data_IF_342840207610
#
_entry.id   IF_342840207610
#
_cell.length_a   1.000
_cell.length_b   1.000
_cell.length_c   1.000
_cell.angle_alpha   90.00
_cell.angle_beta   90.00
_cell.angle_gamma   90.00
#
_symmetry.space_group_name_H-M   'P 1'
#
loop_
_entity.id
_entity.type
_entity.pdbx_description
1 polymer ?
#
# COMPACT_ATOMS: atom_id res chain seq x y z
N UNK A 1 -8.94 -10.37 -5.77
CA UNK A 1 -7.80 -12.13 -5.59
C UNK A 1 -7.15 -11.54 -4.45
N UNK A 2 -6.56 -12.74 -3.62
CA UNK A 2 -5.57 -11.74 -2.68
C UNK A 2 -4.15 -11.54 -2.79
N UNK A 3 -3.98 -10.21 -2.41
CA UNK A 3 -2.54 -9.69 -2.69
C UNK A 3 -1.82 -10.52 -2.23
N UNK A 4 -0.29 -10.67 -2.80
CA UNK A 4 0.57 -11.58 -1.57
C UNK A 4 1.94 -10.41 -1.58
N UNK A 5 2.65 -10.16 -0.36
CA UNK A 5 3.36 -9.28 -0.12
C UNK A 5 4.69 -9.94 0.62
N UNK A 6 5.89 -8.77 0.33
CA UNK A 6 6.69 -9.86 0.92
C UNK A 6 7.29 -8.34 2.16
N UNK A 7 8.35 -9.05 2.90
CA UNK A 7 8.99 -7.82 3.45
C UNK A 7 10.39 -7.27 3.03
N UNK A 8 10.49 -6.18 3.27
CA UNK A 8 12.25 -5.36 2.71
C UNK A 8 12.19 -4.18 3.59
N UNK A 9 13.19 -4.14 4.56
CA UNK A 9 13.56 -3.46 5.09
C UNK A 9 12.50 -2.15 6.23
N UNK A 10 11.77 -2.88 6.73
CA UNK A 10 10.83 -3.02 7.78
C UNK A 10 9.44 -2.59 7.00
N UNK A 11 8.74 -2.84 6.17
CA UNK A 11 7.99 -2.00 5.10
C UNK A 11 7.25 -3.94 4.43
N UNK A 12 6.15 -4.10 4.34
CA UNK A 12 5.52 -5.03 3.82
C UNK A 12 5.38 -4.51 2.32
N UNK A 13 5.36 -5.03 1.33
CA UNK A 13 5.75 -4.66 0.31
C UNK A 13 4.86 -5.60 -0.99
N UNK A 14 3.91 -5.21 -1.69
CA UNK A 14 3.15 -5.92 -2.75
C UNK A 14 3.59 -6.62 -3.62
N UNK A 15 3.47 -7.79 -3.94
CA UNK A 15 4.84 -8.82 -4.70
C UNK A 15 4.46 -8.06 -6.20
N UNK A 16 3.69 -7.54 -6.63
CA UNK A 16 3.52 -6.96 -7.51
C UNK A 16 4.10 -5.40 -8.09
N UNK A 17 5.04 -5.15 -7.08
CA UNK A 17 5.62 -3.65 -7.00
C UNK A 17 7.15 -4.18 -7.72
N UNK A 18 6.86 -3.12 -9.04
CA UNK A 18 8.25 -2.92 -9.35
C UNK A 18 9.14 -1.90 -8.83
N UNK A 19 10.30 -2.30 -8.75
CA UNK A 19 11.15 -1.11 -8.24
C UNK A 19 11.19 0.09 -8.51
N UNK A 20 10.79 0.52 -9.79
CA UNK A 20 10.20 2.07 -9.64
C UNK A 20 9.06 2.57 -8.84
N UNK A 21 8.32 1.68 -8.91
CA UNK A 21 7.47 1.82 -8.07
C UNK A 21 7.43 2.03 -6.41
N UNK A 22 8.55 1.04 -6.26
CA UNK A 22 8.92 0.92 -4.80
C UNK A 22 9.56 2.43 -4.66
N UNK A 23 10.28 2.91 -5.78
CA UNK A 23 11.19 4.14 -5.18
C UNK A 23 10.52 5.20 -5.50
N UNK A 24 9.35 5.27 -6.01
CA UNK A 24 8.73 6.43 -6.41
C UNK A 24 7.02 6.47 -5.44
N UNK A 25 6.80 5.77 -4.99
CA UNK A 25 5.37 5.95 -4.13
C UNK A 25 5.00 6.85 -3.49
N UNK A 26 3.73 6.93 -3.30
CA UNK A 26 3.48 8.18 -3.06
C UNK A 26 3.23 7.91 -1.36
N UNK A 27 3.87 8.83 -0.39
CA UNK A 27 3.34 8.74 0.75
C UNK A 27 1.61 8.90 0.97
N UNK A 28 1.40 8.51 1.98
CA UNK A 28 -0.05 8.20 2.41
C UNK A 28 -0.35 7.74 4.01
N UNK A 29 -0.07 9.03 5.04
CA UNK A 29 0.20 9.18 6.56
C UNK A 29 -1.53 8.48 6.56
N UNK A 30 -1.12 7.35 7.28
CA UNK A 30 -2.33 7.03 7.96
C UNK A 30 -3.44 7.78 8.66
N UNK A 31 -4.73 7.41 8.53
CA UNK A 31 -5.89 8.11 8.99
C UNK A 31 -5.85 9.81 8.18
N UNK A 32 -5.13 9.98 7.13
CA UNK A 32 -5.17 11.11 6.39
C UNK A 32 -6.37 11.57 5.74
N UNK A 33 -6.81 12.40 5.01
CA UNK A 33 -8.36 12.31 4.56
C UNK A 33 -7.47 11.72 2.98
N UNK A 34 -6.34 11.58 2.57
CA UNK A 34 -5.65 10.68 1.41
C UNK A 34 -6.22 9.49 1.69
N UNK A 35 -5.49 9.06 3.06
CA UNK A 35 -6.15 7.71 3.39
C UNK A 35 -7.63 7.23 3.17
N UNK A 36 -8.47 7.83 4.14
CA UNK A 36 -9.61 7.51 3.49
C UNK A 36 -10.37 7.89 2.37
N UNK A 37 -9.88 9.05 1.60
CA UNK A 37 -10.09 8.59 -0.23
C UNK A 37 -9.79 7.66 -0.79
N UNK A 38 -8.62 6.59 -0.53
CA UNK A 38 -8.09 5.90 -1.00
C UNK A 38 -9.14 4.48 -0.41
N UNK A 39 -9.18 4.43 0.96
CA UNK A 39 -10.24 3.41 1.31
C UNK A 39 -11.52 3.23 0.81
N UNK A 40 -12.14 4.24 0.40
CA UNK A 40 -13.24 4.63 0.05
C UNK A 40 -13.32 4.31 -1.62
N UNK A 41 -12.24 4.05 -2.30
CA UNK A 41 -12.27 3.68 -3.70
C UNK A 41 -11.94 2.21 -4.19
N UNK A 42 -10.98 2.03 -2.54
CA UNK A 42 -10.30 0.67 -3.23
C UNK A 42 -10.18 0.07 -1.79
N UNK A 43 -11.97 0.09 -1.56
CA UNK A 43 -12.00 -0.99 -0.15
C UNK A 43 -11.55 -2.53 -0.23
N UNK A 44 -11.72 -3.22 -0.90
CA UNK A 44 -11.75 -4.40 -1.28
C UNK A 44 -10.43 -5.09 -1.16
N UNK A 45 -9.61 -4.05 -1.58
CA UNK A 45 -8.10 -4.57 -2.07
C UNK A 45 -7.41 -3.87 -0.75
N UNK A 46 -8.04 -2.77 -0.19
CA UNK A 46 -6.76 -2.17 1.13
C UNK A 46 -7.77 -2.94 2.45
N UNK A 47 -8.40 -3.31 2.54
CA UNK A 47 -8.99 -3.60 3.85
C UNK A 47 -8.06 -4.88 4.57
N UNK A 48 -7.16 -5.95 4.08
CA UNK A 48 -6.43 -6.64 4.48
C UNK A 48 -5.04 -6.18 4.66
N UNK A 49 -5.18 -5.05 3.99
CA UNK A 49 -3.33 -4.32 3.94
C UNK A 49 -3.65 -3.47 5.36
N UNK A 50 -4.78 -2.85 5.30
CA UNK A 50 -4.99 -1.94 6.75
C UNK A 50 -4.25 -2.43 7.74
N UNK A 51 -4.69 -3.84 8.51
CA UNK A 51 -4.08 -4.67 9.12
C UNK A 51 -2.64 -4.61 9.60
N UNK A 52 -1.85 -4.31 8.49
CA UNK A 52 -0.46 -4.83 8.49
C UNK A 52 0.26 -3.57 9.55
N UNK A 53 0.78 -4.01 10.34
CA UNK A 53 1.53 -3.27 11.18
C UNK A 53 2.75 -2.80 10.14
N UNK A 54 3.44 -1.32 10.70
CA UNK A 54 4.97 -0.73 9.95
C UNK A 54 4.47 0.11 8.89
N UNK A 55 5.08 0.14 7.78
CA UNK A 55 5.29 0.75 6.35
C UNK A 55 4.55 -0.28 5.86
N UNK A 56 3.83 -0.17 5.02
CA UNK A 56 2.94 -0.74 3.83
C UNK A 56 3.01 -0.10 2.50
N UNK A 57 3.55 -1.09 1.49
CA UNK A 57 3.47 -0.29 0.01
C UNK A 57 2.60 -0.85 -0.92
N UNK A 58 1.46 -0.42 -1.16
CA UNK A 58 0.57 -1.43 -2.28
C UNK A 58 0.66 -0.47 -3.49
N UNK A 59 -0.02 -1.79 -4.67
CA UNK A 59 0.54 -1.64 -6.25
C UNK A 59 -1.75 -1.41 -6.27
N UNK A 60 -2.07 -0.17 -6.64
CA UNK A 60 -3.53 0.29 -6.84
C UNK A 60 -3.67 0.82 -8.45
N UNK A 61 -4.05 -0.07 -9.34
CA UNK A 61 -4.09 0.39 -10.49
C UNK A 61 -2.87 1.10 -11.44
N UNK A 62 -1.87 0.72 -11.09
CA UNK A 62 -0.69 0.32 -11.47
C UNK A 62 -0.07 1.90 -10.69
N UNK A 63 -0.38 2.48 -9.71
CA UNK A 63 -0.16 3.34 -8.71
C UNK A 63 0.53 2.49 -7.64
N UNK A 64 1.74 3.43 -7.25
CA UNK A 64 2.21 2.68 -6.10
C UNK A 64 1.94 4.07 -4.63
N UNK A 65 1.37 3.24 -3.89
CA UNK A 65 1.38 4.07 -1.84
C UNK A 65 2.26 3.39 -0.89
N UNK A 66 2.97 4.04 -0.45
CA UNK A 66 3.75 3.51 0.52
C UNK A 66 2.45 4.27 2.25
N UNK A 67 1.85 3.99 2.93
CA UNK A 67 0.87 3.71 3.96
C UNK A 67 2.28 4.06 5.24
N UNK A 68 2.43 5.04 6.10
CA UNK A 68 2.74 5.21 7.73
C UNK A 68 2.10 5.48 8.78
#
# INVERSE_FOLDING_TARGET
GSKSFYRENDAWVDSLATKTQVDQAMKVKRFSKQYFDLVARFDKDLGPVLRLEGKTLIVLEGKSYVFD
#
